data_IF_493765999151
#
_entry.id   IF_493765999151
#
_cell.length_a   1.000
_cell.length_b   1.000
_cell.length_c   1.000
_cell.angle_alpha   90.00
_cell.angle_beta   90.00
_cell.angle_gamma   90.00
#
_symmetry.space_group_name_H-M   'P 1'
#
loop_
_entity.id
_entity.type
_entity.pdbx_description
1 polymer ?
#
# COMPACT_ATOMS: atom_id res chain seq x y z
N UNK A 1 6.69 -18.42 -8.94
CA UNK A 1 5.80 -18.03 -9.91
C UNK A 1 4.60 -18.25 -8.93
N UNK A 2 3.21 -17.19 -9.07
CA UNK A 2 2.12 -17.32 -8.52
C UNK A 2 1.44 -17.30 -9.86
N UNK A 3 0.54 -18.24 -9.99
CA UNK A 3 -0.85 -18.26 -11.42
C UNK A 3 -1.87 -18.39 -10.54
N UNK A 4 -3.11 -17.99 -10.98
CA UNK A 4 -4.56 -17.46 -10.62
C UNK A 4 -5.13 -17.18 -11.43
N UNK A 5 -6.75 -17.60 -11.73
CA UNK A 5 -7.90 -17.06 -12.51
C UNK A 5 -8.34 -15.83 -11.71
N UNK A 6 -8.54 -14.71 -11.92
CA UNK A 6 -9.88 -13.61 -11.49
C UNK A 6 -10.70 -13.01 -12.29
N UNK A 7 -12.32 -13.59 -12.06
CA UNK A 7 -12.96 -12.95 -12.96
C UNK A 7 -13.04 -13.53 -14.61
N UNK A 8 -12.47 -12.82 -15.32
CA UNK A 8 -12.02 -12.47 -16.53
C UNK A 8 -10.71 -12.72 -16.97
N UNK A 9 -9.87 -12.72 -16.08
CA UNK A 9 -8.29 -12.76 -16.73
C UNK A 9 -8.02 -13.50 -15.53
N UNK A 10 -6.33 -13.95 -16.21
CA UNK A 10 -5.36 -14.40 -15.72
C UNK A 10 -4.07 -13.20 -14.74
N UNK A 11 -3.89 -14.12 -13.64
CA UNK A 11 -2.83 -12.65 -12.92
C UNK A 11 -1.81 -14.07 -12.69
N UNK A 12 -0.48 -13.24 -13.29
CA UNK A 12 1.10 -13.98 -13.46
C UNK A 12 1.87 -13.19 -11.69
N UNK A 13 2.07 -13.72 -11.10
CA UNK A 13 2.82 -13.31 -9.71
C UNK A 13 4.30 -13.35 -10.18
N UNK A 14 5.34 -12.77 -10.01
CA UNK A 14 7.09 -13.46 -10.12
C UNK A 14 7.43 -13.27 -8.98
N UNK A 15 8.67 -14.07 -8.55
CA UNK A 15 9.35 -13.55 -7.59
C UNK A 15 9.79 -12.33 -7.34
N UNK A 16 10.33 -11.55 -8.34
CA UNK A 16 10.32 -10.19 -8.04
C UNK A 16 9.50 -9.09 -7.60
N UNK A 17 8.27 -9.65 -7.59
CA UNK A 17 6.71 -9.08 -7.55
C UNK A 17 6.05 -8.24 -9.01
N UNK A 18 6.74 -8.83 -10.07
CA UNK A 18 6.27 -8.25 -11.10
C UNK A 18 5.04 -8.63 -11.38
N UNK A 19 3.73 -8.43 -11.66
CA UNK A 19 2.72 -8.80 -11.73
C UNK A 19 2.12 -8.45 -13.51
N UNK A 20 1.59 -9.45 -14.16
CA UNK A 20 1.28 -9.65 -15.25
C UNK A 20 -0.31 -9.65 -14.98
N UNK A 21 -1.10 -8.89 -15.71
CA UNK A 21 -2.54 -9.83 -16.07
C UNK A 21 -3.15 -9.91 -17.32
N UNK A 22 -3.59 -11.03 -18.07
CA UNK A 22 -4.01 -11.34 -18.90
C UNK A 22 -5.49 -11.75 -19.39
N UNK A 23 -6.49 -10.92 -20.12
CA UNK A 23 -7.64 -11.37 -20.70
C UNK A 23 -7.92 -12.39 -21.39
N UNK A 24 -8.86 -13.54 -20.63
CA UNK A 24 -8.89 -14.82 -21.45
C UNK A 24 -9.67 -14.42 -22.41
N UNK A 25 -10.37 -13.87 -22.74
CA UNK A 25 -11.18 -13.09 -23.94
C UNK A 25 -10.20 -12.13 -24.52
N UNK A 26 -9.76 -12.10 -25.83
CA UNK A 26 -9.30 -10.89 -25.83
C UNK A 26 -9.83 -9.91 -26.33
N UNK A 27 -11.27 -10.20 -26.79
CA UNK A 27 -12.25 -8.36 -26.61
C UNK A 27 -12.41 -7.87 -25.35
N UNK A 28 -12.24 -8.75 -24.10
CA UNK A 28 -12.68 -7.61 -23.21
C UNK A 28 -11.65 -6.72 -22.65
N UNK A 29 -12.82 -5.63 -23.05
CA UNK A 29 -12.12 -4.23 -22.59
C UNK A 29 -11.18 -3.68 -21.09
N UNK A 30 -11.89 -4.75 -20.15
CA UNK A 30 -11.65 -4.30 -18.84
C UNK A 30 -11.02 -5.56 -18.21
N UNK A 31 -10.25 -5.57 -16.93
CA UNK A 31 -10.18 -6.46 -16.10
C UNK A 31 -11.78 -7.01 -15.06
N UNK A 32 -11.93 -7.56 -15.23
CA UNK A 32 -13.23 -7.79 -14.07
C UNK A 32 -12.71 -8.94 -12.81
N UNK A 33 -13.37 -8.83 -11.74
CA UNK A 33 -12.82 -9.17 -10.31
C UNK A 33 -14.04 -9.89 -9.92
N UNK A 34 -13.66 -11.47 -9.23
CA UNK A 34 -14.69 -12.38 -8.25
C UNK A 34 -14.14 -12.20 -7.20
N UNK A 35 -12.84 -11.51 -6.48
CA UNK A 35 -12.14 -11.44 -5.85
C UNK A 35 -11.40 -10.20 -5.37
N UNK A 36 -10.92 -9.51 -4.69
CA UNK A 36 -9.73 -8.09 -4.09
C UNK A 36 -8.52 -9.37 -4.31
N UNK A 37 -7.42 -8.22 -5.30
CA UNK A 37 -6.64 -8.97 -5.55
C UNK A 37 -5.64 -7.88 -4.51
N UNK A 38 -6.00 -7.27 -4.10
CA UNK A 38 -4.84 -6.68 -3.24
C UNK A 38 -6.17 -5.74 -1.92
N UNK A 39 -5.56 -5.90 -0.95
CA UNK A 39 -6.10 -5.50 0.44
C UNK A 39 -4.87 -4.52 1.03
N UNK A 40 -5.41 -3.27 1.50
CA UNK A 40 -4.90 -2.75 2.06
C UNK A 40 -5.44 -2.86 4.01
N UNK A 41 -4.73 -2.93 4.73
CA UNK A 41 -4.89 -3.36 6.54
C UNK A 41 -4.66 -2.39 7.05
N UNK A 42 -5.17 -1.70 8.23
CA UNK A 42 -4.85 -1.17 9.33
C UNK A 42 -4.95 -1.48 10.72
N UNK A 43 -3.90 -2.50 11.27
CA UNK A 43 -4.26 -3.31 12.38
C UNK A 43 -3.95 -2.88 13.53
N UNK A 44 -3.44 -1.59 13.90
CA UNK A 44 -3.22 -0.79 14.72
C UNK A 44 -3.14 0.86 14.89
N UNK A 45 -3.64 1.50 15.70
CA UNK A 45 -3.58 3.09 16.00
C UNK A 45 -2.46 3.40 16.82
N UNK A 46 -1.56 2.61 17.79
CA UNK A 46 -0.34 2.65 18.05
C UNK A 46 0.67 3.26 17.45
N UNK A 47 1.49 4.15 17.77
CA UNK A 47 2.83 4.25 17.16
C UNK A 47 3.63 5.66 17.58
N UNK A 48 4.77 5.32 17.97
CA UNK A 48 5.16 6.43 18.64
C UNK A 48 6.68 7.05 17.67
N UNK A 49 6.31 6.74 16.62
CA UNK A 49 7.19 7.82 15.75
C UNK A 49 6.53 9.51 15.36
N UNK A 50 5.69 9.58 15.83
CA UNK A 50 5.46 11.21 15.87
C UNK A 50 4.88 12.13 14.80
N UNK A 51 5.17 11.20 13.74
CA UNK A 51 4.81 12.14 12.37
C UNK A 51 3.82 13.49 12.37
N UNK A 52 4.09 14.47 12.06
CA UNK A 52 3.44 15.40 12.35
C UNK A 52 2.33 16.16 10.84
N UNK A 53 2.49 14.89 9.99
CA UNK A 53 1.46 15.28 9.08
C UNK A 53 1.07 13.58 8.62
N UNK A 54 1.05 13.03 10.02
CA UNK A 54 0.38 11.21 9.43
C UNK A 54 -1.41 11.54 9.42
N UNK A 55 -1.78 10.87 8.39
CA UNK A 55 -3.18 10.75 7.76
C UNK A 55 -3.68 9.77 8.40
N UNK A 56 -3.41 8.48 8.99
CA UNK A 56 -4.06 7.71 10.11
C UNK A 56 -4.44 8.63 11.51
N UNK A 57 -3.72 9.23 11.71
CA UNK A 57 -3.89 9.92 13.39
C UNK A 57 -2.84 9.12 13.89
N UNK A 58 -2.20 8.14 14.16
CA UNK A 58 -1.97 7.39 14.87
C UNK A 58 -1.00 8.09 15.70
N UNK A 59 -1.23 7.19 17.25
CA UNK A 59 -0.48 7.89 18.38
C UNK A 59 -0.38 6.74 19.57
N UNK A 60 0.74 7.01 20.51
CA UNK A 60 1.25 6.43 21.68
C UNK A 60 0.72 5.61 22.36
N UNK A 61 -1.01 5.81 22.80
CA UNK A 61 -2.16 5.16 23.66
C UNK A 61 -2.94 4.36 22.24
N UNK A 62 -2.61 4.25 21.20
CA UNK A 62 -3.36 4.14 20.14
C UNK A 62 -3.68 2.33 20.18
N UNK A 63 -4.60 1.55 19.90
CA UNK A 63 -5.46 0.43 19.92
C UNK A 63 -4.79 -0.60 19.06
N UNK A 64 -4.35 -1.88 19.31
CA UNK A 64 -3.93 -2.79 18.72
C UNK A 64 -5.64 -3.60 18.34
N UNK A 65 -5.55 -4.38 16.59
CA UNK A 65 -6.96 -5.23 17.16
C UNK A 65 -6.69 -6.17 17.02
N UNK A 66 -7.82 -6.91 17.48
CA UNK A 66 -7.64 -8.43 17.55
C UNK A 66 -7.80 -9.31 16.66
N UNK A 67 -6.88 -9.24 15.68
CA UNK A 67 -6.44 -9.94 14.44
C UNK A 67 -6.89 -11.07 14.45
N UNK A 68 -6.21 -11.94 15.42
CA UNK A 68 -6.54 -13.31 15.60
C UNK A 68 -7.62 -13.84 15.73
N UNK A 69 -8.78 -12.89 16.06
CA UNK A 69 -10.36 -13.04 16.26
C UNK A 69 -10.80 -13.08 15.15
N UNK A 70 -10.58 -12.69 13.98
CA UNK A 70 -11.08 -12.61 12.46
C UNK A 70 -10.42 -13.79 11.66
N UNK A 71 -11.05 -15.12 12.26
CA UNK A 71 -10.38 -16.26 11.76
C UNK A 71 -11.26 -16.10 10.09
N UNK A 72 -13.10 -16.16 10.07
CA UNK A 72 -12.92 -15.83 8.49
C UNK A 72 -12.74 -15.09 7.48
N UNK A 73 -12.41 -14.68 7.99
CA UNK A 73 -11.80 -13.74 7.08
C UNK A 73 -10.45 -14.05 5.86
N UNK A 74 -9.49 -14.67 7.20
CA UNK A 74 -8.22 -15.26 6.72
C UNK A 74 -8.57 -16.16 6.65
N UNK A 75 -9.34 -17.16 6.72
CA UNK A 75 -9.64 -18.33 6.31
C UNK A 75 -10.24 -18.15 4.78
N UNK A 76 -10.84 -17.53 4.48
CA UNK A 76 -11.50 -17.13 2.77
C UNK A 76 -10.07 -16.47 2.35
N UNK A 77 -9.06 -15.86 2.94
CA UNK A 77 -8.30 -15.17 1.67
C UNK A 77 -7.65 -15.90 0.22
N UNK A 78 -7.87 -15.44 -0.81
CA UNK A 78 -7.03 -16.28 -1.87
C UNK A 78 -5.56 -16.23 -2.00
N UNK A 79 -5.05 -17.58 -2.19
CA UNK A 79 -3.71 -17.21 -2.57
C UNK A 79 -3.45 -16.39 -3.63
N UNK A 80 -2.14 -15.52 -3.74
CA UNK A 80 -1.88 -14.51 -4.48
C UNK A 80 -2.36 -13.41 -4.37
N UNK A 81 -3.21 -13.04 -3.12
CA UNK A 81 -3.77 -11.85 -2.84
C UNK A 81 -2.37 -10.82 -1.98
N UNK A 82 -2.48 -9.81 -2.56
CA UNK A 82 -1.36 -9.17 -1.87
C UNK A 82 -2.11 -8.12 -0.91
N UNK A 83 -1.40 -8.14 0.45
CA UNK A 83 -2.16 -7.56 1.28
C UNK A 83 -0.74 -6.37 1.95
N UNK A 84 -1.02 -5.03 1.84
CA UNK A 84 -0.41 -3.83 2.62
C UNK A 84 -0.48 -3.62 3.83
N UNK A 85 0.20 -3.94 4.96
CA UNK A 85 -0.44 -3.95 6.23
C UNK A 85 0.01 -2.97 6.81
N UNK A 86 -0.44 -1.98 7.24
CA UNK A 86 -0.05 -0.82 7.89
C UNK A 86 -0.77 0.04 9.30
N UNK A 87 -1.29 1.22 9.16
CA UNK A 87 -1.77 2.05 10.13
C UNK A 87 -1.18 2.44 11.07
N UNK A 88 -0.42 2.07 12.59
CA UNK A 88 0.87 2.94 13.14
C UNK A 88 2.11 2.32 12.92
N UNK A 89 2.09 1.91 14.22
CA UNK A 89 3.73 0.71 13.88
C UNK A 89 3.26 -0.63 14.07
N UNK A 90 3.02 -1.22 12.66
CA UNK A 90 2.47 -2.55 12.58
C UNK A 90 3.73 -3.81 13.07
N UNK A 91 4.60 -3.27 13.12
CA UNK A 91 6.04 -4.48 14.20
C UNK A 91 5.50 -4.49 15.76
N UNK A 92 5.18 -3.45 16.15
CA UNK A 92 4.37 -3.59 17.80
C UNK A 92 3.42 -4.32 18.21
N UNK A 93 2.43 -4.83 16.77
CA UNK A 93 1.18 -5.60 17.22
C UNK A 93 2.04 -7.04 18.07
N UNK A 94 1.60 -7.35 18.71
CA UNK A 94 1.84 -8.63 19.98
C UNK A 94 1.64 -9.62 18.83
N UNK A 95 0.48 -9.98 17.81
CA UNK A 95 0.06 -11.03 17.47
C UNK A 95 0.55 -11.01 15.62
N UNK A 96 1.61 -9.96 15.68
CA UNK A 96 1.98 -9.81 13.80
C UNK A 96 2.98 -11.11 13.44
N UNK A 97 3.66 -11.72 14.09
CA UNK A 97 3.99 -13.03 13.68
C UNK A 97 3.06 -14.15 13.65
N UNK A 98 2.60 -14.45 14.37
CA UNK A 98 1.48 -15.25 14.41
C UNK A 98 0.75 -15.62 13.38
N UNK A 99 0.04 -14.22 12.84
CA UNK A 99 -1.11 -13.52 11.98
C UNK A 99 -0.21 -13.94 10.66
N UNK A 100 0.90 -13.31 10.56
CA UNK A 100 1.73 -13.83 9.06
C UNK A 100 2.03 -14.64 8.85
N UNK A 101 2.13 -15.60 9.97
CA UNK A 101 2.31 -17.27 9.50
C UNK A 101 1.27 -17.81 9.40
N UNK A 102 0.02 -17.44 9.52
CA UNK A 102 -1.42 -17.38 9.03
C UNK A 102 -1.88 -17.08 7.32
N UNK A 103 -1.03 -16.01 7.17
CA UNK A 103 -1.24 -15.33 5.91
C UNK A 103 -0.59 -16.39 4.89
N UNK A 104 0.88 -16.24 5.24
CA UNK A 104 2.12 -17.70 4.59
C UNK A 104 1.28 -18.68 4.20
N UNK A 105 0.55 -19.72 5.37
CA UNK A 105 -0.24 -21.08 4.70
C UNK A 105 -1.14 -20.52 4.18
N UNK A 106 -1.90 -19.81 3.81
CA UNK A 106 -2.93 -19.06 2.73
C UNK A 106 -2.52 -18.68 1.39
N UNK A 107 -0.83 -18.26 1.16
CA UNK A 107 -0.45 -18.44 -0.07
C UNK A 107 -0.64 -16.33 -0.03
N UNK A 108 -1.27 -15.69 1.20
CA UNK A 108 -0.75 -14.37 1.00
C UNK A 108 0.61 -13.79 0.62
N UNK A 109 0.71 -13.21 -0.01
CA UNK A 109 2.14 -11.67 -0.15
C UNK A 109 1.57 -10.61 0.94
N UNK A 110 2.08 -11.16 1.95
CA UNK A 110 2.08 -9.96 3.11
C UNK A 110 3.11 -8.89 2.62
N UNK A 111 3.15 -7.78 1.98
CA UNK A 111 3.77 -6.68 2.57
C UNK A 111 3.26 -5.61 3.84
N UNK A 112 4.80 -5.13 4.24
CA UNK A 112 4.39 -4.07 5.65
C UNK A 112 5.13 -2.74 5.58
N UNK A 113 4.37 -2.18 5.72
CA UNK A 113 4.76 -0.51 5.65
C UNK A 113 5.46 -0.31 7.01
N UNK A 114 6.40 0.30 7.64
CA UNK A 114 7.15 0.73 8.29
C UNK A 114 8.51 2.06 8.14
N UNK A 115 7.89 3.40 9.70
CA UNK A 115 8.57 4.29 9.38
C UNK A 115 9.98 3.88 10.00
N UNK A 116 11.11 4.84 9.01
CA UNK A 116 12.58 4.47 9.51
C UNK A 116 12.81 5.03 11.01
N UNK A 117 12.10 5.62 11.73
CA UNK A 117 11.97 5.73 12.66
C UNK A 117 12.24 4.18 13.93
N UNK A 118 11.41 3.23 13.33
CA UNK A 118 11.27 1.89 14.05
C UNK A 118 12.26 0.85 13.30
N UNK A 119 13.13 0.73 12.36
CA UNK A 119 14.00 0.18 11.62
C UNK A 119 15.22 -0.21 12.97
N UNK A 120 15.81 0.61 13.79
CA UNK A 120 16.67 0.26 14.07
C UNK A 120 16.49 -0.60 15.48
N UNK A 121 15.11 -0.29 16.09
CA UNK A 121 14.62 -0.79 17.45
C UNK A 121 13.54 -2.06 16.85
N UNK A 122 13.67 -2.44 15.61
CA UNK A 122 12.69 -3.98 15.07
C UNK A 122 13.61 -4.30 14.11
N UNK A 123 15.09 -4.04 14.18
CA UNK A 123 15.68 -4.84 12.99
C UNK A 123 15.77 -5.96 13.18
N UNK A 124 15.70 -6.87 14.23
CA UNK A 124 15.88 -8.58 14.78
C UNK A 124 14.84 -8.88 14.06
N UNK A 125 13.62 -8.37 14.78
CA UNK A 125 12.35 -8.91 14.25
C UNK A 125 12.47 -8.84 12.44
N UNK A 126 12.36 -7.74 11.78
CA UNK A 126 12.56 -7.59 10.74
C UNK A 126 13.38 -8.25 9.69
N UNK A 127 14.32 -8.86 10.32
CA UNK A 127 15.32 -10.12 9.50
C UNK A 127 14.45 -11.06 10.13
N UNK A 128 14.26 -11.63 10.72
CA UNK A 128 13.04 -12.75 11.22
C UNK A 128 12.31 -13.01 10.17
N UNK A 129 11.33 -11.74 9.78
CA UNK A 129 10.41 -11.96 9.09
C UNK A 129 10.76 -12.31 7.52
N UNK A 130 11.69 -11.68 7.09
CA UNK A 130 12.39 -11.92 6.06
C UNK A 130 13.16 -12.92 5.58
N UNK A 131 13.66 -13.68 6.70
CA UNK A 131 14.09 -14.91 6.60
C UNK A 131 13.39 -15.92 6.62
N UNK A 132 12.36 -15.99 7.27
CA UNK A 132 11.31 -16.72 7.21
C UNK A 132 10.14 -16.77 6.24
N UNK A 133 10.70 -16.01 5.39
CA UNK A 133 9.50 -15.51 4.31
C UNK A 133 7.97 -15.04 4.47
N UNK A 134 8.03 -14.59 5.59
CA UNK A 134 6.63 -14.43 6.23
C UNK A 134 5.82 -12.88 5.56
N UNK A 135 6.96 -11.72 5.00
CA UNK A 135 7.04 -10.74 4.19
C UNK A 135 7.34 -10.84 2.39
N UNK A 136 6.48 -10.70 2.05
CA UNK A 136 7.40 -10.31 0.79
C UNK A 136 8.26 -8.94 -0.15
N UNK A 137 7.18 -7.65 0.54
CA UNK A 137 7.96 -6.86 0.81
C UNK A 137 7.81 -6.09 1.57
N UNK A 138 9.01 -4.86 1.64
CA UNK A 138 9.05 -4.08 3.05
C UNK A 138 8.86 -2.64 2.72
N UNK A 139 8.06 -1.30 2.77
CA UNK A 139 7.82 0.12 2.60
C UNK A 139 8.18 0.76 3.82
N UNK A 140 9.20 1.65 3.28
CA UNK A 140 10.27 2.16 4.57
C UNK A 140 9.96 3.76 4.29
N UNK A 141 9.14 4.01 5.15
CA UNK A 141 8.11 5.55 5.00
C UNK A 141 9.53 6.65 4.99
N UNK A 142 10.24 6.95 4.39
CA UNK A 142 11.28 8.08 4.47
C UNK A 142 10.76 9.57 5.24
N UNK A 143 11.51 9.94 6.34
CA UNK A 143 10.62 10.97 7.11
C UNK A 143 11.66 12.03 7.28
N UNK A 144 12.81 11.48 7.54
CA UNK A 144 14.21 12.37 7.76
C UNK A 144 15.37 11.75 6.87
N UNK A 145 15.83 12.45 6.11
CA UNK A 145 17.28 11.66 4.96
C UNK A 145 18.60 11.88 6.11
N UNK A 146 18.61 12.61 6.54
CA UNK A 146 19.67 12.83 7.76
C UNK A 146 20.23 11.87 8.54
N UNK A 147 18.77 11.24 9.24
CA UNK A 147 19.27 10.35 10.04
C UNK A 147 18.41 8.58 9.19
N UNK A 148 18.22 8.82 8.35
CA UNK A 148 17.96 7.27 7.51
C UNK A 148 19.62 5.96 8.07
N UNK A 149 18.55 5.03 8.38
CA UNK A 149 19.78 3.84 8.28
C UNK A 149 20.08 3.07 7.24
N UNK A 150 21.05 3.78 6.38
CA UNK A 150 21.35 3.43 5.27
C UNK A 150 21.97 1.73 5.00
N UNK A 151 22.84 1.26 6.27
CA UNK A 151 23.68 0.29 5.93
C UNK A 151 22.31 -0.74 6.85
N UNK A 152 21.32 -0.35 7.75
CA UNK A 152 20.60 -1.57 8.12
C UNK A 152 19.62 -1.95 6.96
N UNK A 153 19.21 -1.07 6.49
CA UNK A 153 18.25 -0.84 5.42
C UNK A 153 18.32 -1.65 4.18
N UNK A 154 19.90 -1.73 4.12
CA UNK A 154 20.92 -2.64 3.34
C UNK A 154 21.16 -3.85 2.78
N UNK A 155 20.71 -4.28 4.19
CA UNK A 155 20.91 -5.46 4.80
C UNK A 155 19.85 -5.84 4.72
N UNK A 156 18.93 -5.71 4.40
CA UNK A 156 17.34 -6.06 3.83
C UNK A 156 17.10 -7.31 2.49
N UNK A 157 18.27 -6.39 1.90
CA UNK A 157 17.95 -7.15 0.81
C UNK A 157 16.93 -6.60 -0.30
N UNK A 158 16.63 -7.26 -1.29
CA UNK A 158 15.93 -6.57 -2.88
C UNK A 158 14.90 -6.13 -2.78
N UNK A 159 13.66 -6.64 -1.84
CA UNK A 159 12.08 -6.02 -1.50
C UNK A 159 11.94 -5.01 -1.10
N UNK A 160 13.10 -4.15 -0.30
CA UNK A 160 12.90 -2.56 -0.38
C UNK A 160 12.33 -1.71 -1.23
N UNK A 161 11.39 -0.86 -0.93
CA UNK A 161 10.65 -0.24 -1.64
C UNK A 161 10.65 1.02 -0.25
N UNK A 162 11.46 2.36 -1.31
CA UNK A 162 11.40 3.75 -0.57
C UNK A 162 10.37 4.52 -0.40
N UNK A 163 9.29 4.49 0.41
CA UNK A 163 8.18 5.16 0.17
C UNK A 163 8.40 7.10 0.67
N UNK A 164 7.81 7.33 -0.12
CA UNK A 164 8.00 9.08 0.17
C UNK A 164 6.48 9.69 0.01
N UNK A 165 6.35 11.16 0.27
CA UNK A 165 4.92 11.42 0.30
C UNK A 165 5.02 12.76 -0.35
N UNK A 166 4.36 13.30 -1.77
CA UNK A 166 4.35 14.05 -2.34
C UNK A 166 4.07 15.48 -1.31
N UNK A 167 5.14 16.43 -1.71
CA UNK A 167 4.80 17.68 -0.47
C UNK A 167 5.50 17.57 0.64
N UNK A 168 5.74 16.44 1.15
CA UNK A 168 7.21 16.06 2.23
C UNK A 168 8.90 15.91 1.89
N UNK A 169 8.50 15.38 0.78
CA UNK A 169 10.07 14.94 -0.51
C UNK A 169 10.60 16.03 -0.97
N UNK A 170 11.69 16.45 -0.19
CA UNK A 170 12.28 17.68 -0.83
C UNK A 170 14.13 17.19 -1.50
N UNK A 171 14.42 18.20 -2.26
CA UNK A 171 15.46 17.97 -2.63
C UNK A 171 16.65 17.15 -2.02
N UNK A 172 16.92 17.41 -0.56
CA UNK A 172 17.75 17.12 0.52
C UNK A 172 17.43 15.41 0.68
N UNK A 173 16.53 14.84 0.03
CA UNK A 173 16.23 13.61 0.26
C UNK A 173 16.92 12.89 -0.90
N UNK A 174 16.68 13.50 -2.24
CA UNK A 174 17.29 12.44 -3.57
C UNK A 174 18.14 11.70 -3.08
N UNK A 175 19.50 11.54 -2.73
CA UNK A 175 20.40 10.59 -2.15
C UNK A 175 19.80 9.18 -1.42
N UNK A 176 18.82 9.35 -0.93
CA UNK A 176 18.41 8.08 -0.07
C UNK A 176 17.29 7.63 -1.42
N UNK A 177 17.26 8.55 -2.43
CA UNK A 177 16.45 7.67 -3.38
C UNK A 177 17.25 6.88 -4.26
N UNK A 178 18.71 7.50 -4.93
CA UNK A 178 19.42 7.02 -5.55
C UNK A 178 19.47 5.18 -5.62
N UNK A 179 19.47 4.59 -6.77
CA UNK A 179 19.49 3.44 -7.02
C UNK A 179 18.44 2.32 -6.42
N UNK A 180 17.09 3.21 -5.56
CA UNK A 180 16.41 2.07 -4.75
C UNK A 180 15.39 2.61 -5.76
N UNK A 181 14.11 0.80 -5.54
CA UNK A 181 13.05 1.29 -5.65
C UNK A 181 12.17 1.99 -4.64
N UNK A 182 11.42 2.98 -5.47
CA UNK A 182 10.77 4.01 -4.66
C UNK A 182 9.08 4.08 -4.85
N UNK A 183 8.37 4.23 -3.67
CA UNK A 183 7.16 4.34 -4.04
C UNK A 183 6.73 5.88 -3.85
N UNK A 184 5.96 6.93 -4.70
CA UNK A 184 5.62 8.37 -4.47
C UNK A 184 4.35 8.16 -3.85
N UNK A 185 3.88 8.57 -2.43
CA UNK A 185 2.28 8.58 -1.91
C UNK A 185 1.77 9.97 -2.08
N UNK A 186 0.56 9.87 -2.60
CA UNK A 186 0.40 11.40 -2.97
C UNK A 186 -0.29 11.84 -1.08
N UNK A 187 -0.41 13.36 -1.43
CA UNK A 187 -0.58 13.97 0.01
C UNK A 187 -2.03 13.80 0.78
N UNK A 188 -2.24 13.06 1.83
CA UNK A 188 -3.59 13.08 2.25
C UNK A 188 -4.08 13.84 3.31
N UNK A 189 -5.20 14.82 3.07
CA UNK A 189 -5.58 15.64 3.68
C UNK A 189 -6.25 15.70 4.80
N UNK A 190 -5.91 14.29 5.72
CA UNK A 190 -6.94 13.51 6.46
C UNK A 190 -6.01 14.53 7.54
N UNK A 191 -6.60 14.09 9.37
CA UNK A 191 -6.42 14.43 10.25
C UNK A 191 -5.02 14.85 10.46
N UNK A 192 -4.13 14.77 10.90
CA UNK A 192 -2.65 15.55 11.17
C UNK A 192 -2.41 16.05 10.01
N UNK A 193 -2.75 15.25 8.85
CA UNK A 193 -1.91 15.82 7.25
C UNK A 193 -3.05 16.93 7.39
N UNK A 194 -4.06 17.16 7.47
CA UNK A 194 -5.06 18.66 6.90
C UNK A 194 -4.37 19.72 7.92
N UNK A 195 -4.03 19.58 9.01
CA UNK A 195 -3.18 20.72 10.33
C UNK A 195 -2.34 20.63 9.71
N UNK A 196 -1.55 20.20 8.93
CA UNK A 196 0.13 20.05 8.74
C UNK A 196 -0.05 20.62 7.12
N UNK A 197 -0.83 20.88 6.50
CA UNK A 197 -0.70 21.00 5.22
C UNK A 197 -0.69 22.75 5.14
N UNK A 198 0.36 23.51 4.16
CA UNK A 198 0.82 24.46 4.58
C UNK A 198 0.98 24.91 2.61
N UNK A 199 1.24 26.49 2.34
CA UNK A 199 1.42 26.83 1.39
C UNK A 199 3.28 25.93 0.89
N UNK A 200 3.96 25.87 2.35
CA UNK A 200 5.11 24.93 1.73
C UNK A 200 4.52 23.69 1.38
N UNK A 201 4.19 22.99 1.39
CA UNK A 201 3.86 21.12 1.32
C UNK A 201 3.11 21.83 0.06
N UNK A 202 2.39 22.83 -0.17
CA UNK A 202 1.83 23.00 -1.77
C UNK A 202 3.23 23.42 -2.83
N UNK A 203 3.76 23.76 -2.55
CA UNK A 203 4.83 24.41 -3.34
C UNK A 203 6.26 23.59 -3.50
N UNK A 204 6.24 21.86 -2.03
CA UNK A 204 6.91 21.23 -2.54
C UNK A 204 6.39 20.10 -3.47
N UNK A 205 4.84 19.67 -3.63
CA UNK A 205 4.21 19.22 -4.33
C UNK A 205 4.52 19.65 -5.95
N UNK A 206 4.12 20.70 -6.39
CA UNK A 206 4.86 21.93 -7.31
C UNK A 206 6.08 21.38 -7.75
N UNK A 207 7.03 21.61 -6.95
CA UNK A 207 8.48 20.72 -7.00
C UNK A 207 8.64 20.06 -7.58
N UNK A 208 8.12 18.64 -7.12
CA UNK A 208 8.09 17.60 -7.40
C UNK A 208 7.88 16.58 -8.90
N UNK A 209 6.64 17.52 -8.58
CA UNK A 209 5.43 17.39 -10.31
C UNK A 209 6.84 17.84 -11.41
N UNK A 210 7.50 19.03 -11.22
CA UNK A 210 8.16 19.51 -12.42
C UNK A 210 9.14 19.25 -12.34
N UNK A 211 9.97 17.81 -11.27
CA UNK A 211 11.08 17.19 -11.02
C UNK A 211 11.18 15.78 -11.26
N UNK A 212 9.72 15.26 -11.58
CA UNK A 212 9.79 14.30 -11.59
C UNK A 212 10.98 13.06 -12.71
N UNK A 213 11.14 13.77 -13.46
CA UNK A 213 11.75 13.44 -14.27
C UNK A 213 13.20 13.34 -13.74
N UNK A 214 13.79 13.69 -13.27
CA UNK A 214 15.24 13.96 -11.76
C UNK A 214 15.34 13.01 -10.84
N UNK A 215 14.06 12.58 -10.10
CA UNK A 215 13.37 11.41 -9.75
C UNK A 215 13.47 10.39 -10.29
N UNK A 216 12.76 9.63 -11.47
CA UNK A 216 12.97 8.69 -12.28
C UNK A 216 14.55 8.37 -12.75
N UNK A 217 15.16 9.43 -12.83
CA UNK A 217 16.50 9.07 -13.52
C UNK A 217 17.91 8.58 -12.25
N UNK A 218 17.77 8.92 -11.12
CA UNK A 218 17.64 8.14 -10.10
C UNK A 218 17.65 6.91 -9.17
N UNK A 219 15.98 6.93 -9.28
CA UNK A 219 15.65 5.68 -9.02
C UNK A 219 15.89 4.69 -9.71
N UNK A 220 16.06 3.63 -8.97
CA UNK A 220 15.91 2.26 -10.01
C UNK A 220 14.74 1.66 -10.56
N UNK A 221 13.23 1.58 -9.85
CA UNK A 221 12.35 1.81 -10.34
C UNK A 221 11.61 2.85 -9.26
N UNK A 222 10.63 3.65 -10.22
CA UNK A 222 9.45 4.64 -9.89
C UNK A 222 8.32 4.17 -9.78
N UNK A 223 7.44 4.17 -9.00
CA UNK A 223 6.18 4.07 -8.51
C UNK A 223 5.25 5.29 -7.96
N UNK A 224 3.96 5.42 -8.06
CA UNK A 224 2.96 5.93 -7.89
C UNK A 224 1.66 5.51 -7.08
N UNK A 225 1.20 5.80 -6.12
CA UNK A 225 -0.29 5.82 -5.59
C UNK A 225 -1.32 6.62 -6.65
N UNK A 226 -2.44 5.89 -6.44
CA UNK A 226 -3.11 6.77 -7.11
C UNK A 226 -3.47 8.29 -6.77
N UNK A 227 -3.09 8.95 -5.57
CA UNK A 227 -3.49 10.03 -5.46
C UNK A 227 -2.47 10.60 -5.75
N UNK A 228 -1.10 10.34 -6.14
CA UNK A 228 0.41 10.30 -6.52
C UNK A 228 0.34 10.96 -8.08
N UNK A 229 -0.47 10.09 -8.36
CA UNK A 229 -0.91 10.29 -10.22
C UNK A 229 -1.66 11.45 -10.23
N UNK A 230 -3.31 11.27 -9.37
CA UNK A 230 -3.42 12.77 -9.28
C UNK A 230 -2.75 13.76 -9.41
N UNK A 231 -2.21 14.45 -7.36
CA UNK A 231 -1.52 15.40 -7.71
C UNK A 231 0.04 15.62 -8.34
N UNK A 232 0.32 14.79 -8.81
CA UNK A 232 2.18 15.08 -9.92
C UNK A 232 1.48 15.01 -11.62
N UNK A 233 0.73 14.15 -11.87
CA UNK A 233 0.37 14.20 -13.25
C UNK A 233 1.54 13.43 -14.07
N UNK A 234 2.18 12.31 -13.51
CA UNK A 234 3.47 11.75 -13.86
C UNK A 234 3.49 11.14 -15.87
N UNK A 235 2.09 11.08 -16.23
CA UNK A 235 2.31 10.84 -17.76
C UNK A 235 2.70 12.18 -18.29
N UNK A 236 2.50 13.46 -17.74
CA UNK A 236 2.50 14.81 -18.82
C UNK A 236 3.84 15.03 -18.13
N UNK A 237 4.29 15.09 -16.79
CA UNK A 237 5.68 15.51 -16.38
C UNK A 237 7.04 14.31 -16.74
N UNK A 238 6.63 13.37 -17.07
CA UNK A 238 7.79 12.38 -17.62
C UNK A 238 7.37 12.38 -19.03
N UNK A 239 6.70 12.84 -19.93
CA UNK A 239 6.34 13.13 -21.25
C UNK A 239 6.29 11.31 -21.81
N UNK A 240 5.50 10.68 -21.04
CA UNK A 240 5.28 9.56 -21.64
C UNK A 240 3.58 8.92 -22.03
N UNK A 241 4.04 8.70 -23.59
CA UNK A 241 3.32 8.89 -24.66
C UNK A 241 2.82 7.09 -24.32
N UNK A 242 1.30 6.96 -23.90
CA UNK A 242 0.96 5.84 -23.86
C UNK A 242 -0.47 6.54 -24.26
N UNK A 243 -1.07 5.80 -25.83
CA UNK A 243 -2.45 6.06 -26.03
C UNK A 243 -3.44 5.75 -25.47
N UNK A 244 -3.41 4.27 -24.94
CA UNK A 244 -4.31 3.79 -23.99
C UNK A 244 -4.15 3.86 -22.88
N UNK A 245 -3.70 4.84 -21.99
CA UNK A 245 -3.75 4.74 -20.44
C UNK A 245 -4.29 4.06 -19.65
N UNK A 246 -6.00 4.43 -19.86
CA UNK A 246 -6.86 4.13 -19.06
C UNK A 246 -7.23 2.48 -18.97
N UNK A 247 -6.40 1.43 -20.11
CA UNK A 247 -6.45 0.33 -19.79
C UNK A 247 -5.37 -0.55 -18.94
N UNK A 248 -4.25 0.36 -18.69
CA UNK A 248 -3.32 0.14 -17.60
C UNK A 248 -3.14 0.74 -16.08
N UNK A 249 -4.23 1.71 -15.93
CA UNK A 249 -5.10 2.35 -15.04
C UNK A 249 -6.16 2.07 -14.55
N UNK A 250 -6.40 0.95 -13.95
CA UNK A 250 -7.33 0.33 -13.10
C UNK A 250 -7.39 1.09 -11.85
N UNK A 251 -7.47 2.55 -11.80
CA UNK A 251 -7.09 2.79 -10.07
C UNK A 251 -8.47 2.58 -9.72
N UNK A 252 -8.19 2.78 -8.00
CA UNK A 252 -9.19 2.32 -7.26
C UNK A 252 -10.22 3.53 -7.23
N UNK A 253 -10.07 4.43 -7.93
CA UNK A 253 -11.08 5.69 -7.13
C UNK A 253 -11.60 6.23 -8.76
N UNK A 254 -11.88 4.94 -9.77
CA UNK A 254 -12.48 4.88 -10.73
C UNK A 254 -13.80 3.97 -11.36
N UNK A 255 -14.83 4.07 -12.06
CA UNK A 255 -15.54 3.15 -12.39
C UNK A 255 -15.58 2.41 -11.15
N UNK A 256 -16.49 1.69 -10.14
CA UNK A 256 -15.99 0.33 -9.92
C UNK A 256 -16.71 -0.58 -10.36
N UNK A 257 -17.86 -0.54 -11.24
CA UNK A 257 -18.40 -1.23 -12.13
C UNK A 257 -18.50 -1.13 -13.77
N UNK A 258 -18.57 -1.98 -14.61
CA UNK A 258 -18.32 -1.82 -16.27
C UNK A 258 -20.07 -1.85 -16.40
N UNK A 259 -20.16 -1.98 -17.55
CA UNK A 259 -21.46 -1.49 -18.19
C UNK A 259 -22.24 -2.36 -17.82
N UNK A 260 -21.91 -3.62 -17.59
CA UNK A 260 -22.72 -5.40 -17.44
C UNK A 260 -22.89 -5.01 -16.04
N UNK A 261 -22.17 -4.28 -14.91
CA UNK A 261 -22.34 -4.65 -13.04
C UNK A 261 -21.09 -5.66 -13.23
N UNK A 262 -20.65 -6.18 -13.39
CA UNK A 262 -18.97 -6.51 -13.04
C UNK A 262 -18.19 -5.75 -12.51
N UNK A 263 -17.74 -6.10 -11.20
CA UNK A 263 -16.52 -5.39 -10.85
C UNK A 263 -15.00 -5.30 -11.66
N UNK A 264 -14.77 -4.23 -11.77
CA UNK A 264 -13.73 -3.38 -12.33
C UNK A 264 -12.62 -3.16 -11.08
N UNK A 265 -12.61 -2.72 -9.94
CA UNK A 265 -11.71 -2.56 -8.83
C UNK A 265 -11.15 -3.43 -8.30
N UNK A 266 -10.14 -3.68 -7.86
CA UNK A 266 -9.27 -4.91 -7.94
C UNK A 266 -8.87 -4.50 -6.15
N UNK A 267 -9.15 -3.82 -5.78
CA UNK A 267 -8.39 -3.21 -3.99
C UNK A 267 -9.57 -3.11 -2.99
N UNK A 268 -9.24 -3.15 -1.54
CA UNK A 268 -10.01 -2.49 -0.90
C UNK A 268 -9.50 -1.92 0.62
N UNK A 269 -9.82 -1.71 1.72
CA UNK A 269 -9.39 -0.95 2.82
C UNK A 269 -10.22 -1.81 3.56
N UNK A 270 -9.30 -2.45 4.53
CA UNK A 270 -10.10 -2.92 6.07
C UNK A 270 -9.23 -2.08 7.41
N UNK A 271 -10.02 -1.51 7.60
CA UNK A 271 -9.41 -0.75 9.58
C UNK A 271 -10.21 -2.22 10.74
N UNK A 272 -9.11 -2.85 11.02
CA UNK A 272 -9.51 -4.07 12.02
C UNK A 272 -9.45 -3.51 12.98
N UNK A 273 -8.81 -2.20 13.49
CA UNK A 273 -9.06 -1.59 15.00
C UNK A 273 -10.81 -1.02 15.02
N UNK A 274 -10.95 -0.69 14.11
CA UNK A 274 -12.63 0.21 13.91
C UNK A 274 -13.29 -0.96 13.41
N UNK A 275 -12.95 -1.94 13.18
CA UNK A 275 -14.19 -2.82 12.51
C UNK A 275 -14.48 -2.76 11.47
N UNK A 276 -13.79 -2.46 10.40
CA UNK A 276 -15.28 -1.61 9.47
C UNK A 276 -13.82 -1.71 8.08
N UNK A 277 -14.72 -1.70 6.86
CA UNK A 277 -14.18 -1.66 5.70
C UNK A 277 -14.34 -0.73 4.57
N UNK A 278 -13.89 -0.45 3.95
CA UNK A 278 -14.59 0.79 2.95
C UNK A 278 -13.39 0.25 1.24
N UNK A 279 -13.75 0.90 0.00
CA UNK A 279 -13.42 1.40 -0.33
C UNK A 279 -12.05 1.30 -0.88
N UNK A 280 -11.29 2.56 0.00
CA UNK A 280 -10.35 3.47 0.45
C UNK A 280 -10.00 3.50 1.55
N UNK A 281 -8.69 4.13 2.11
CA UNK A 281 -8.43 4.24 3.49
C UNK A 281 -8.67 5.68 3.64
N UNK A 282 -9.16 6.68 2.57
CA UNK A 282 -9.30 8.05 2.54
C UNK A 282 -10.91 7.79 2.85
N UNK A 283 -11.92 7.13 3.09
CA UNK A 283 -13.32 6.78 3.17
C UNK A 283 -13.45 7.78 4.57
N UNK A 284 -14.42 8.06 4.43
CA UNK A 284 -14.83 9.05 5.98
C UNK A 284 -15.05 7.68 6.96
N UNK A 285 -14.48 7.76 8.19
CA UNK A 285 -15.46 6.46 8.52
C UNK A 285 -17.11 6.43 8.74
N UNK A 286 -17.57 7.39 9.15
CA UNK A 286 -19.07 7.72 9.11
C UNK A 286 -19.98 6.86 7.52
N UNK A 287 -19.50 6.56 6.66
CA UNK A 287 -19.67 6.14 5.60
C UNK A 287 -19.02 4.62 5.26
N UNK A 288 -18.19 4.38 6.27
CA UNK A 288 -17.43 2.71 5.99
C UNK A 288 -18.58 2.05 6.46
N UNK A 289 -18.44 0.84 6.09
CA UNK A 289 -19.31 -0.83 6.41
C UNK A 289 -18.49 -0.86 7.58
N UNK A 290 -19.60 -1.70 8.36
CA UNK A 290 -19.01 -2.44 9.94
C UNK A 290 -18.68 -4.33 9.13
N UNK A 291 -17.99 -4.52 10.00
CA UNK A 291 -17.56 -6.08 9.68
C UNK A 291 -18.19 -6.68 10.82
N UNK A 292 -18.58 -7.51 10.07
CA UNK A 292 -19.59 -8.90 10.99
C UNK A 292 -19.34 -10.16 11.33
N UNK A 293 -19.48 -10.76 12.13
CA UNK A 293 -18.79 -11.94 12.49
C UNK A 293 -19.15 -12.87 11.36
N UNK A 294 -20.02 -12.69 10.30
CA UNK A 294 -20.16 -13.75 9.37
C UNK A 294 -19.82 -13.55 8.33
N UNK A 295 -18.71 -12.60 8.25
CA UNK A 295 -18.21 -12.00 6.90
C UNK A 295 -17.14 -12.76 6.83
N UNK A 296 -16.53 -12.92 5.23
CA UNK A 296 -15.83 -13.53 4.66
C UNK A 296 -14.80 -12.29 3.92
N UNK A 297 -13.61 -12.75 3.15
CA UNK A 297 -12.99 -11.76 2.86
C UNK A 297 -14.20 -11.46 1.42
N UNK A 298 -14.50 -11.84 0.39
CA UNK A 298 -15.46 -11.79 -0.76
C UNK A 298 -16.38 -10.79 -0.35
N UNK A 299 -17.32 -11.17 0.82
CA UNK A 299 -18.22 -10.54 1.52
C UNK A 299 -17.59 -9.34 1.80
N UNK A 300 -16.69 -8.78 1.98
CA UNK A 300 -16.42 -7.41 3.03
C UNK A 300 -15.58 -6.96 1.67
N UNK A 301 -14.99 -7.23 0.84
CA UNK A 301 -14.74 -6.71 -0.62
C UNK A 301 -15.81 -6.04 -1.40
N UNK A 302 -17.00 -6.74 -1.56
CA UNK A 302 -18.23 -6.53 -1.92
C UNK A 302 -19.14 -5.57 -1.44
N UNK A 303 -19.01 -5.69 0.32
CA UNK A 303 -19.45 -4.69 0.97
C UNK A 303 -19.23 -3.30 0.80
N UNK A 304 -17.45 -3.75 0.49
CA UNK A 304 -16.62 -2.10 0.31
C UNK A 304 -17.24 -1.30 -0.78
N UNK A 305 -17.64 -1.99 -1.56
CA UNK A 305 -18.02 -1.13 -2.98
C UNK A 305 -19.47 -0.36 -3.03
#
# INVERSE_FOLDING_TARGET
MILYKNGNHIVKIFEDGTKIKETINPDDEYFTHEFAENCDIKITDYCDAGCAYCHEGSYINGKAADILSMNNIWDSLMPGTEMAIGGGNALSHPDIVEWLHILKRKGVLANITINQKHIKSYKDLIKNLIDNNLIHGIGISLTDSKNFPVEIVDSFGDNIVIHTIAGILTEDDLNILRNRKVLILGYKMLRRGESFFSPIVKSNIEWLANNLKMVSDIASVLSFDCLAIEQLNPLKNLNIQIEDWAQYFQGDDHDVFDNNGNIKCSTFYIDAVEKTVARTSTTPLKKRKPIEDCDNIISLFRKSL
#
